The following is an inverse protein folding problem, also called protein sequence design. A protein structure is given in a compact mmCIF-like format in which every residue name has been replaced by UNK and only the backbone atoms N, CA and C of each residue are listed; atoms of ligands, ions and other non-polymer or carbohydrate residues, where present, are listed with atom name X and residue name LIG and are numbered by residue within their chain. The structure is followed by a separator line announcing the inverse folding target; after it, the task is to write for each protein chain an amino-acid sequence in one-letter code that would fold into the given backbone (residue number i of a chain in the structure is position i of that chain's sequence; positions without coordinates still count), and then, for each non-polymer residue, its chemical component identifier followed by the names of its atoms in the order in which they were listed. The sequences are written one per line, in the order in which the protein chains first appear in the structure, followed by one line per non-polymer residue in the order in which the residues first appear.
data_IF_729789169714
#
_entry.id   IF_729789169714
#
_cell.length_a   1.000
_cell.length_b   1.000
_cell.length_c   1.000
_cell.angle_alpha   90.00
_cell.angle_beta   90.00
_cell.angle_gamma   90.00
#
_symmetry.space_group_name_H-M   'P 1'
#
loop_
_entity.id
_entity.type
_entity.pdbx_description
1 polymer ?
#
# COMPACT_ATOMS: atom_id res chain seq x y z
N UNK A 1 4.94 -12.22 3.81
CA UNK A 1 4.72 -10.92 3.45
C UNK A 1 4.17 -10.69 2.28
N UNK A 2 2.86 -10.16 1.44
CA UNK A 2 2.74 -9.99 0.10
C UNK A 2 2.88 -8.67 -0.28
N UNK A 3 2.60 -9.03 -1.71
CA UNK A 3 3.58 -7.36 -2.27
C UNK A 3 2.42 -6.20 -2.44
N UNK A 4 2.70 -5.43 -2.50
CA UNK A 4 1.72 -4.44 -2.97
C UNK A 4 1.62 -2.95 -3.88
N UNK A 5 0.99 -2.95 -4.83
CA UNK A 5 1.25 -1.99 -4.98
C UNK A 5 1.36 -0.38 -4.51
N UNK A 6 2.31 0.24 -4.78
CA UNK A 6 2.42 1.59 -4.09
C UNK A 6 1.56 2.58 -4.44
N UNK A 7 0.58 2.68 -4.56
CA UNK A 7 -0.23 3.46 -5.14
C UNK A 7 -1.12 3.73 -3.98
N UNK A 8 -1.57 5.05 -3.97
CA UNK A 8 -2.56 4.86 -3.20
C UNK A 8 -3.85 5.30 -3.95
N UNK A 9 -4.87 4.77 -3.64
CA UNK A 9 -6.24 4.68 -4.64
C UNK A 9 -7.02 5.94 -4.29
N UNK A 10 -6.37 6.58 -3.45
CA UNK A 10 -7.17 8.09 -3.33
C UNK A 10 -7.10 8.66 -4.85
N UNK A 11 -8.22 9.20 -5.42
CA UNK A 11 -8.92 9.65 -6.41
C UNK A 11 -7.88 10.39 -7.83
N UNK A 12 -7.55 8.81 -8.72
CA UNK A 12 -6.74 9.73 -9.82
C UNK A 12 -5.52 9.99 -10.18
N UNK A 13 -5.22 10.75 -8.26
CA UNK A 13 -3.34 11.28 -8.25
C UNK A 13 -2.58 10.60 -7.88
N UNK A 14 -2.40 8.85 -7.67
CA UNK A 14 -2.38 8.15 -7.39
C UNK A 14 -0.78 8.62 -6.88
N UNK A 15 -0.56 9.05 -5.55
CA UNK A 15 0.36 9.25 -4.71
C UNK A 15 0.85 8.27 -4.13
N UNK A 16 2.40 8.03 -4.06
CA UNK A 16 3.33 7.17 -3.10
C UNK A 16 2.98 7.47 -2.08
N UNK A 17 2.73 6.40 -0.94
CA UNK A 17 2.44 6.48 0.24
C UNK A 17 3.96 6.68 0.94
N UNK A 18 4.83 6.93 1.74
CA UNK A 18 6.04 7.23 2.48
C UNK A 18 5.61 5.78 3.66
N UNK A 19 6.56 4.63 3.45
CA UNK A 19 6.99 3.45 4.37
C UNK A 19 7.14 4.22 5.60
N UNK A 20 7.02 3.02 6.53
CA UNK A 20 7.33 3.20 7.86
C UNK A 20 6.62 4.65 8.66
N UNK A 21 5.68 5.08 8.09
CA UNK A 21 5.05 6.38 8.68
C UNK A 21 3.48 6.06 8.67
N UNK A 22 3.21 7.29 8.97
CA UNK A 22 1.89 7.27 10.06
C UNK A 22 1.28 6.43 11.18
N UNK A 23 0.21 6.78 11.89
CA UNK A 23 0.02 5.95 13.46
C UNK A 23 -0.16 4.48 13.32
N UNK A 24 -0.30 4.41 12.17
CA UNK A 24 -0.44 2.66 12.22
C UNK A 24 1.09 1.57 11.42
N UNK A 25 2.51 2.80 12.10
CA UNK A 25 3.21 1.47 11.66
C UNK A 25 3.24 1.18 10.34
N UNK A 26 2.60 1.44 9.61
CA UNK A 26 2.86 1.26 7.72
C UNK A 26 3.06 2.46 6.79
N UNK A 27 1.85 2.68 6.32
CA UNK A 27 2.14 3.87 4.78
C UNK A 27 1.34 5.02 5.27
N UNK A 28 1.60 6.43 5.38
CA UNK A 28 1.57 7.52 5.03
C UNK A 28 1.50 7.79 3.36
N UNK A 29 0.17 8.24 3.10
CA UNK A 29 0.23 9.61 2.23
C UNK A 29 0.48 10.67 2.64
N UNK A 30 0.96 11.59 1.95
CA UNK A 30 1.04 12.75 2.34
C UNK A 30 0.01 13.57 1.45
N UNK A 31 -0.51 13.23 0.76
CA UNK A 31 -1.41 14.29 -0.34
C UNK A 31 -2.94 14.32 0.26
N UNK A 32 -2.87 14.11 1.67
CA UNK A 32 -4.34 14.11 1.79
C UNK A 32 -4.84 13.49 3.44
N UNK A 33 -3.10 12.99 3.64
CA UNK A 33 -3.34 12.67 5.03
C UNK A 33 -4.05 11.18 5.08
N UNK A 34 -3.77 9.90 4.50
CA UNK A 34 -4.20 8.64 4.52
C UNK A 34 -2.80 7.68 4.98
N UNK A 35 -3.65 6.95 6.46
CA UNK A 35 -2.81 6.24 6.56
C UNK A 35 -3.15 4.63 6.71
N UNK A 36 -1.81 3.41 6.66
CA UNK A 36 -2.23 2.92 6.18
C UNK A 36 -1.70 1.81 6.90
N UNK A 37 -1.86 0.43 7.24
CA UNK A 37 -0.97 -0.51 8.45
C UNK A 37 -0.13 -0.95 7.41
N UNK A 38 1.20 -1.79 8.43
CA UNK A 38 1.82 -2.49 7.71
C UNK A 38 1.18 -3.52 6.33
N UNK A 39 0.07 -3.89 6.41
CA UNK A 39 -0.80 -4.70 5.64
C UNK A 39 -0.82 -4.17 4.51
N UNK A 40 -1.11 -3.02 4.16
CA UNK A 40 -1.49 -2.06 3.36
C UNK A 40 -2.70 -1.33 3.61
N UNK A 41 -3.61 -1.96 4.15
CA UNK A 41 -5.05 -1.57 4.72
C UNK A 41 -5.53 0.25 5.45
N UNK A 42 -6.49 0.73 4.89
CA UNK A 42 -6.86 2.29 5.00
C UNK A 42 -7.25 1.86 6.49
N UNK A 43 -6.84 2.43 7.64
CA UNK A 43 -7.22 2.65 8.61
C UNK A 43 -7.80 4.27 8.60
N UNK A 44 -7.07 5.05 8.65
CA UNK A 44 -7.62 6.58 8.67
C UNK A 44 -7.52 7.58 7.48
N UNK A 45 -8.46 8.60 6.79
CA UNK A 45 -8.33 9.44 5.67
C UNK A 45 -9.36 8.97 4.90
N UNK A 46 -9.42 10.00 3.61
CA UNK A 46 -9.96 10.12 2.50
C UNK A 46 -9.64 8.99 1.58
N UNK A 47 -9.20 7.97 1.20
CA UNK A 47 -8.30 7.26 0.39
C UNK A 47 -9.90 5.86 0.79
N UNK A 48 -10.58 5.56 -0.42
CA UNK A 48 -11.54 4.45 -0.17
C UNK A 48 -11.14 3.05 0.02
N UNK A 49 -9.70 2.66 -0.27
CA UNK A 49 -9.86 1.47 -0.76
C UNK A 49 -8.70 1.05 0.31
N UNK A 50 -7.88 0.11 0.31
CA UNK A 50 -6.25 -0.73 0.60
C UNK A 50 -5.50 -0.36 -0.34
N UNK A 51 -4.33 -0.75 -0.32
CA UNK A 51 -3.55 -0.64 -0.93
C UNK A 51 -3.38 -2.20 -1.96
N UNK A 52 -3.53 -1.73 -3.43
CA UNK A 52 -3.90 -2.98 -3.91
C UNK A 52 -2.60 -3.88 -3.67
N UNK A 53 -2.91 -5.75 -4.04
CA UNK A 53 -2.02 -6.36 -4.41
C UNK A 53 -2.37 -7.17 -5.71
N UNK A 54 -0.75 -6.39 -6.19
CA UNK A 54 -0.68 -7.01 -7.76
C UNK A 54 -1.35 -8.77 -7.69
N UNK A 55 -1.36 -9.14 -8.90
CA UNK A 55 -1.33 -10.34 -9.14
C UNK A 55 0.27 -10.95 -9.11
N UNK A 56 0.57 -11.95 -8.16
CA UNK A 56 2.09 -12.63 -7.93
C UNK A 56 1.67 -14.27 -7.93
N UNK A 57 3.30 -14.42 -8.19
CA UNK A 57 3.30 -15.80 -8.06
C UNK A 57 4.80 -16.38 -7.42
N UNK A 58 5.19 -17.68 -6.34
CA UNK A 58 6.29 -17.71 -5.94
C UNK A 58 6.86 -18.57 -6.98
N UNK A 59 8.10 -18.62 -7.27
CA UNK A 59 8.55 -19.35 -8.26
C UNK A 59 9.43 -20.64 -7.79
N UNK A 60 9.71 -19.59 -6.46
CA UNK A 60 10.89 -20.49 -5.23
C UNK A 60 10.71 -19.83 -4.10
N UNK A 61 11.11 -20.34 -2.77
CA UNK A 61 11.00 -19.86 -1.57
C UNK A 61 11.78 -18.43 -1.38
N UNK A 62 12.42 -17.81 -1.99
CA UNK A 62 13.40 -16.32 -2.40
C UNK A 62 13.10 -15.79 -3.42
N UNK A 63 12.09 -16.33 -4.77
CA UNK A 63 11.85 -15.28 -6.16
C UNK A 63 10.02 -15.43 -5.46
N UNK A 64 9.55 -14.09 -6.53
CA UNK A 64 8.28 -13.93 -6.15
C UNK A 64 8.79 -12.78 -7.70
N UNK A 65 7.38 -13.26 -8.49
CA UNK A 65 7.52 -12.83 -9.69
C UNK A 65 6.16 -12.07 -9.38
N UNK A 66 5.82 -10.82 -10.26
CA UNK A 66 4.79 -10.32 -10.31
C UNK A 66 4.58 -9.46 -11.23
N UNK A 67 3.61 -9.74 -11.83
CA UNK A 67 3.43 -9.82 -13.35
C UNK A 67 1.85 -10.60 -13.51
#
# INVERSE_FOLDING_TARGET
MYPKVGLCPQFGLGCVPIANAGDFGGYYCPCHGSHYDASGRIRTGPAPLNLEVPFYEFTDEDVVIVG
#
